data_IF_467366268296
#
_entry.id   IF_467366268296
#
_cell.length_a   1.000
_cell.length_b   1.000
_cell.length_c   1.000
_cell.angle_alpha   90.00
_cell.angle_beta   90.00
_cell.angle_gamma   90.00
#
_symmetry.space_group_name_H-M   'P 1'
#
loop_
_entity.id
_entity.type
_entity.pdbx_description
1 polymer ?
#
# COMPACT_ATOMS: atom_id res chain seq x y z
N UNK A 1 21.01 2.52 1.49
CA UNK A 1 19.81 2.44 1.67
C UNK A 1 19.18 2.62 0.15
N UNK A 2 18.53 1.71 -0.62
CA UNK A 2 17.93 2.75 -1.62
C UNK A 2 16.45 3.47 -1.09
N UNK A 3 17.18 4.97 -2.10
CA UNK A 3 16.38 5.92 -1.39
C UNK A 3 14.76 6.22 -2.20
N UNK A 4 13.94 6.23 -1.03
CA UNK A 4 12.65 6.22 -1.73
C UNK A 4 11.87 7.74 -1.47
N UNK A 5 10.68 8.13 -2.38
CA UNK A 5 10.45 9.05 -2.08
C UNK A 5 8.65 8.07 -1.95
N UNK A 6 8.37 9.16 -0.67
CA UNK A 6 6.94 9.06 -0.45
C UNK A 6 5.56 9.95 -1.15
N UNK A 7 4.56 9.14 -1.84
CA UNK A 7 3.53 10.29 -1.52
C UNK A 7 2.07 9.53 -2.33
N UNK A 8 1.31 10.69 -1.96
CA UNK A 8 -0.33 10.32 -1.70
C UNK A 8 -0.11 10.22 -3.70
N UNK A 9 -1.06 9.62 -3.62
CA UNK A 9 -1.96 8.92 -5.05
C UNK A 9 -3.50 8.63 -5.12
N UNK A 10 -3.73 9.14 -6.08
CA UNK A 10 -5.62 9.40 -6.45
C UNK A 10 -5.87 8.17 -7.15
N UNK A 11 -6.38 7.34 -6.51
CA UNK A 11 -7.40 6.12 -7.71
C UNK A 11 -6.78 6.52 -9.04
N UNK A 12 -8.05 6.91 -9.78
CA UNK A 12 -8.24 7.41 -10.96
C UNK A 12 -7.28 7.49 -11.97
N UNK A 13 -5.71 8.58 -11.11
CA UNK A 13 -4.85 8.70 -11.56
C UNK A 13 -3.19 8.03 -11.60
N UNK A 14 -3.36 7.35 -10.18
CA UNK A 14 -1.87 6.47 -10.36
C UNK A 14 -2.66 5.04 -10.46
N UNK A 15 -3.69 4.70 -10.88
CA UNK A 15 -4.63 3.07 -11.35
C UNK A 15 -3.28 2.30 -11.24
N UNK A 16 -2.27 2.46 -12.83
CA UNK A 16 -1.56 1.45 -13.46
C UNK A 16 -0.75 1.29 -12.47
N UNK A 17 0.22 2.27 -11.76
CA UNK A 17 1.41 1.89 -10.69
C UNK A 17 1.09 1.39 -9.25
N UNK A 18 -0.09 1.96 -8.63
CA UNK A 18 -0.81 0.74 -7.44
C UNK A 18 -0.71 -0.60 -7.80
N UNK A 19 -1.65 -0.54 -8.92
CA UNK A 19 -2.15 -1.63 -9.47
C UNK A 19 -0.78 -2.90 -9.91
N UNK A 20 0.40 -2.27 -10.30
CA UNK A 20 1.63 -2.79 -10.52
C UNK A 20 2.22 -2.90 -9.14
N UNK A 21 2.00 -2.62 -8.16
CA UNK A 21 2.69 -3.28 -6.95
C UNK A 21 1.72 -4.07 -6.55
N UNK A 22 0.70 -3.89 -6.04
CA UNK A 22 -0.11 -4.82 -5.48
C UNK A 22 -0.26 -6.06 -6.12
N UNK A 23 0.15 -6.10 -7.65
CA UNK A 23 -0.16 -7.20 -8.65
C UNK A 23 0.90 -8.22 -8.19
N UNK A 24 2.28 -7.56 -8.02
CA UNK A 24 3.36 -8.33 -7.98
C UNK A 24 3.62 -9.05 -6.81
N UNK A 25 3.35 -8.21 -5.64
CA UNK A 25 3.25 -8.97 -4.15
C UNK A 25 2.05 -9.68 -3.96
N UNK A 26 0.72 -9.39 -3.99
CA UNK A 26 -0.45 -10.51 -3.81
C UNK A 26 -0.47 -11.29 -4.75
N UNK A 27 -0.67 -11.15 -5.97
CA UNK A 27 -1.18 -12.20 -6.79
C UNK A 27 0.26 -12.80 -7.37
N UNK A 28 1.32 -12.31 -7.54
CA UNK A 28 2.57 -13.10 -8.20
C UNK A 28 2.98 -14.03 -7.07
N UNK A 29 3.55 -13.25 -6.05
CA UNK A 29 4.36 -13.72 -4.49
C UNK A 29 3.75 -14.42 -4.17
N UNK A 30 2.25 -13.67 -3.72
CA UNK A 30 1.33 -14.45 -2.21
C UNK A 30 -0.32 -15.38 -3.05
N UNK A 31 -0.26 -15.05 -4.16
CA UNK A 31 -0.80 -16.86 -4.47
C UNK A 31 -2.73 -15.56 -4.36
N UNK A 32 -2.80 -14.42 -4.02
CA UNK A 32 -3.93 -13.87 -4.11
C UNK A 32 -4.85 -13.73 -5.48
N UNK A 33 -5.85 -14.04 -5.70
CA UNK A 33 -6.56 -14.17 -6.92
C UNK A 33 -6.79 -13.24 -7.11
N UNK A 34 -6.81 -12.73 -8.23
CA UNK A 34 -6.64 -11.21 -8.98
C UNK A 34 -8.61 -10.47 -8.42
N UNK A 35 -9.44 -11.58 -8.50
CA UNK A 35 -10.52 -11.55 -8.48
C UNK A 35 -10.84 -10.76 -6.90
N UNK A 36 -10.13 -11.23 -5.89
CA UNK A 36 -10.07 -10.98 -4.44
C UNK A 36 -9.61 -9.79 -3.93
N UNK A 37 -8.54 -9.64 -5.69
CA UNK A 37 -7.39 -8.32 -4.61
C UNK A 37 -8.39 -6.94 -5.22
N UNK A 38 -9.53 -6.98 -5.93
CA UNK A 38 -10.07 -5.71 -6.45
C UNK A 38 -11.51 -5.74 -5.61
N UNK A 39 -11.62 -5.36 -4.03
CA UNK A 39 -12.54 -5.02 -3.20
C UNK A 39 -13.61 -3.98 -3.79
N UNK A 40 -13.44 -3.03 -5.03
CA UNK A 40 -14.77 -1.84 -5.48
C UNK A 40 -14.40 -0.53 -4.36
N UNK A 41 -13.37 -0.83 -3.39
CA UNK A 41 -13.25 0.37 -2.52
C UNK A 41 -12.34 1.53 -2.93
N UNK A 42 -11.46 1.22 -3.41
CA UNK A 42 -10.40 1.91 -3.80
C UNK A 42 -11.03 3.32 -4.58
N UNK A 43 -11.53 3.64 -5.21
CA UNK A 43 -11.81 4.72 -5.90
C UNK A 43 -12.36 5.69 -4.52
N UNK A 44 -12.95 5.60 -3.17
CA UNK A 44 -13.09 5.76 -1.93
C UNK A 44 -12.21 6.13 -1.21
N UNK A 45 -10.89 6.09 -1.56
CA UNK A 45 -9.71 5.42 -0.29
C UNK A 45 -8.81 6.54 -1.04
N UNK A 46 -8.14 7.08 0.46
CA UNK A 46 -6.54 7.45 -0.09
C UNK A 46 -5.58 6.62 0.08
N UNK A 47 -4.52 6.97 -0.83
CA UNK A 47 -3.42 6.04 -1.40
C UNK A 47 -2.41 6.28 -1.46
N UNK A 48 -1.11 5.66 -1.22
CA UNK A 48 -0.07 6.18 -1.02
C UNK A 48 1.05 5.32 -1.96
N UNK A 49 1.82 5.88 -2.80
CA UNK A 49 3.26 4.73 -3.33
C UNK A 49 4.38 5.48 -2.83
N UNK A 50 5.65 4.60 -2.91
CA UNK A 50 6.89 4.73 -2.71
C UNK A 50 7.44 4.30 -3.98
N UNK A 51 8.52 5.46 -4.25
CA UNK A 51 8.82 5.38 -5.92
C UNK A 51 10.36 5.59 -5.42
N UNK A 52 11.14 4.92 -6.32
CA UNK A 52 12.26 5.19 -6.48
C UNK A 52 13.03 6.76 -6.88
N UNK A 53 13.92 7.21 -7.06
CA UNK A 53 14.26 8.18 -7.62
C UNK A 53 14.13 8.83 -9.17
N UNK A 54 13.99 7.48 -9.88
CA UNK A 54 13.42 7.22 -11.12
C UNK A 54 12.10 6.97 -11.29
N UNK A 55 11.33 6.72 -10.58
CA UNK A 55 9.95 6.89 -10.32
C UNK A 55 9.17 5.58 -10.57
N UNK A 56 9.89 4.72 -10.41
CA UNK A 56 9.50 3.13 -10.41
C UNK A 56 8.78 3.11 -9.24
N UNK A 57 7.33 2.70 -8.99
CA UNK A 57 6.61 2.35 -8.13
C UNK A 57 6.81 0.80 -7.08
N UNK A 58 7.63 0.88 -5.69
CA UNK A 58 8.19 0.00 -5.15
C UNK A 58 7.30 -0.81 -3.92
N UNK A 59 6.46 0.55 -3.47
CA UNK A 59 5.73 0.38 -2.46
C UNK A 59 3.86 0.86 -2.37
N UNK A 60 2.69 0.10 -2.19
CA UNK A 60 1.58 1.06 -1.87
C UNK A 60 1.39 0.73 -0.21
N UNK A 61 0.16 1.81 -0.17
CA UNK A 61 -0.71 1.38 1.28
C UNK A 61 -2.06 2.08 0.27
N UNK A 62 -3.02 1.70 1.22
CA UNK A 62 -4.62 2.57 1.27
C UNK A 62 -5.06 2.89 2.55
N UNK A 63 -5.58 3.85 2.58
CA UNK A 63 -6.52 4.20 3.73
C UNK A 63 -8.05 4.46 3.80
N UNK A 64 -9.07 4.10 3.79
CA UNK A 64 -10.35 3.48 4.03
C UNK A 64 -10.77 5.28 4.79
N UNK A 65 -11.88 5.59 4.74
CA UNK A 65 -12.74 6.36 5.42
C UNK A 65 -12.98 5.92 6.75
N UNK A 66 -13.78 4.66 6.42
CA UNK A 66 -13.70 3.58 7.64
C UNK A 66 -12.16 3.61 8.87
N UNK A 67 -11.19 3.94 8.82
CA UNK A 67 -9.67 3.58 9.33
C UNK A 67 -9.40 2.32 8.43
N UNK A 68 -9.76 2.03 8.24
CA UNK A 68 -9.16 0.41 7.57
C UNK A 68 -7.68 0.90 7.26
N UNK A 69 -6.74 0.57 7.47
CA UNK A 69 -5.25 0.73 6.34
C UNK A 69 -5.63 -0.68 5.89
N UNK A 70 -4.88 -0.87 4.65
CA UNK A 70 -4.69 -2.24 3.86
C UNK A 70 -4.12 -1.85 2.80
N UNK A 71 -4.15 -3.00 1.77
CA UNK A 71 -3.44 -3.19 0.33
C UNK A 71 -1.84 -2.83 0.68
N UNK A 72 -1.49 -2.57 1.62
CA UNK A 72 -0.02 -2.38 2.36
C UNK A 72 1.26 -3.21 1.29
N UNK A 73 1.66 -3.00 0.21
CA UNK A 73 2.69 -3.88 -0.36
C UNK A 73 3.87 -3.37 -0.22
N UNK A 74 5.16 -3.88 -0.53
CA UNK A 74 6.15 -3.33 -0.89
C UNK A 74 6.99 -4.89 -1.61
N UNK A 75 7.64 -4.14 -2.72
CA UNK A 75 8.49 -5.40 -3.49
C UNK A 75 9.80 -6.16 -2.80
N UNK A 76 9.63 -7.50 -2.79
CA UNK A 76 10.74 -8.06 -2.39
C UNK A 76 11.85 -7.51 -2.19
N UNK A 77 12.31 -7.63 -3.44
CA UNK A 77 14.22 -5.96 -2.67
C UNK A 77 14.21 -5.09 -2.77
N UNK A 78 13.14 -4.15 -2.15
CA UNK A 78 12.90 -3.36 -1.50
C UNK A 78 12.61 -3.25 0.03
N UNK A 79 12.19 -4.58 0.65
CA UNK A 79 11.92 -4.78 1.90
C UNK A 79 13.08 -4.77 2.95
N UNK A 80 13.11 -4.49 4.26
CA UNK A 80 13.89 -4.58 5.12
C UNK A 80 14.46 -2.57 5.12
N UNK A 81 13.64 -2.16 4.23
CA UNK A 81 14.55 -0.63 4.25
C UNK A 81 13.62 0.32 4.78
N UNK A 82 12.63 0.04 5.90
CA UNK A 82 11.76 1.06 6.61
C UNK A 82 10.30 1.81 5.46
N UNK A 83 10.38 1.33 4.36
CA UNK A 83 9.45 1.94 3.61
C UNK A 83 8.17 1.67 3.89
N UNK A 84 7.69 0.33 4.92
CA UNK A 84 5.94 0.08 4.74
C UNK A 84 5.96 0.84 6.14
N UNK A 85 6.65 1.22 7.10
CA UNK A 85 6.88 2.22 8.60
C UNK A 85 6.58 3.18 7.49
N UNK A 86 7.35 3.84 6.91
CA UNK A 86 6.86 4.96 5.87
C UNK A 86 5.48 5.49 5.79
N UNK A 87 5.05 4.73 4.78
CA UNK A 87 4.37 4.56 4.61
C UNK A 87 2.82 4.72 5.52
N UNK A 88 2.99 3.68 6.63
CA UNK A 88 2.43 3.40 7.88
C UNK A 88 1.95 4.87 8.18
N UNK A 89 3.29 5.58 8.29
CA UNK A 89 3.67 7.11 9.07
C UNK A 89 2.51 8.17 8.55
N UNK A 90 2.65 8.16 6.85
CA UNK A 90 1.70 8.84 6.12
C UNK A 90 0.34 8.89 5.88
N UNK A 91 -0.06 7.97 6.07
CA UNK A 91 -0.98 7.35 6.41
C UNK A 91 -1.77 7.75 7.56
N UNK A 92 -1.30 7.49 8.45
CA UNK A 92 -1.76 8.31 10.26
C UNK A 92 -1.83 9.56 10.23
N UNK A 93 -0.88 10.37 9.63
CA UNK A 93 -0.86 11.83 9.62
C UNK A 93 -2.18 12.07 8.82
N UNK A 94 -2.89 11.96 7.56
CA UNK A 94 -3.51 11.83 7.13
C UNK A 94 -4.80 11.77 7.68
N UNK A 95 -4.72 10.43 8.51
CA UNK A 95 -6.26 9.93 9.38
C UNK A 95 -6.85 10.92 10.39
N UNK A 96 -5.25 11.51 10.87
CA UNK A 96 -5.11 12.78 12.22
C UNK A 96 -5.89 13.96 11.82
N UNK A 97 -4.74 14.40 10.45
CA UNK A 97 -5.54 15.77 9.48
C UNK A 97 -7.03 15.70 9.33
N UNK A 98 -7.53 14.44 9.26
CA UNK A 98 -8.89 14.44 8.58
C UNK A 98 -10.02 14.30 10.02
N UNK A 99 -9.24 13.82 11.05
CA UNK A 99 -10.51 13.55 12.52
C UNK A 99 -11.07 12.56 12.26
N UNK A 100 -10.22 11.33 11.62
CA UNK A 100 -10.53 9.79 11.40
C UNK A 100 -9.97 9.30 12.94
N UNK A 101 -10.24 8.95 14.01
CA UNK A 101 -10.39 8.85 15.53
C UNK A 101 -9.43 7.74 15.92
N UNK A 102 -9.53 6.15 15.00
CA UNK A 102 -9.13 5.43 15.08
C UNK A 102 -8.84 4.72 13.74
N UNK A 103 -7.52 4.20 13.52
CA UNK A 103 -7.19 3.53 12.58
C UNK A 103 -6.60 1.99 12.56
N UNK A 104 -6.72 1.18 11.89
CA UNK A 104 -6.30 -0.26 12.26
C UNK A 104 -6.22 -0.79 10.79
N UNK A 105 -5.55 -2.06 10.89
CA UNK A 105 -5.40 -3.19 10.06
C UNK A 105 -5.50 -4.32 10.30
N UNK A 106 -5.75 -5.32 9.44
CA UNK A 106 -6.09 -6.91 9.30
C UNK A 106 -4.51 -7.44 9.24
N UNK A 107 -3.63 -7.64 10.29
CA UNK A 107 -2.31 -8.28 9.50
C UNK A 107 -2.80 -10.12 9.29
N UNK A 108 -2.72 -10.53 8.09
CA UNK A 108 -3.17 -11.26 7.39
C UNK A 108 -1.49 -12.54 7.45
N UNK A 109 -1.88 -13.43 8.68
CA UNK A 109 -0.35 -14.38 8.76
C UNK A 109 -0.32 -15.36 7.54
N UNK A 110 -0.05 -14.98 6.08
CA UNK A 110 0.83 -15.46 5.16
C UNK A 110 1.67 -16.29 5.59
N UNK A 111 1.70 -17.17 6.68
CA UNK A 111 3.11 -18.31 7.19
C UNK A 111 2.88 -19.08 5.72
N UNK A 112 3.67 -19.09 4.75
CA UNK A 112 3.64 -20.27 4.46
C UNK A 112 4.73 -21.35 5.07
N UNK A 113 4.82 -22.67 5.45
CA UNK A 113 5.39 -23.39 5.94
C UNK A 113 6.81 -23.47 4.71
N UNK A 114 8.21 -23.57 5.55
CA UNK A 114 9.18 -23.94 5.20
C UNK A 114 9.03 -25.49 4.49
#
# INVERSE_FOLDING_TARGET
MKRVRIREASWPADRTPLETVRREVFVKEQNVPRSMEFDGLDSSALHWLALTPEGEPVGTLRLLPSGQIGRMAVLCVYRGQGIGSRLLHHAIAAAQAHGWGEVWLNAAQNRRPS
#
